data_IF_472811898217
#
_entry.id   IF_472811898217
#
_cell.length_a   1.000
_cell.length_b   1.000
_cell.length_c   1.000
_cell.angle_alpha   90.00
_cell.angle_beta   90.00
_cell.angle_gamma   90.00
#
_symmetry.space_group_name_H-M   'P 1'
#
loop_
_entity.id
_entity.type
_entity.pdbx_description
1 polymer ?
#
# COMPACT_ATOMS: atom_id res chain seq x y z
N UNK A 1 -78.17 52.09 45.54
CA UNK A 1 -77.28 52.85 44.88
C UNK A 1 -76.24 51.61 43.79
N UNK A 2 -76.59 51.68 42.89
CA UNK A 2 -76.34 52.10 41.32
C UNK A 2 -74.75 51.79 41.04
N UNK A 3 -74.06 51.26 40.42
CA UNK A 3 -74.89 50.68 39.11
C UNK A 3 -73.45 49.14 38.53
N UNK A 4 -74.49 48.65 37.39
CA UNK A 4 -73.59 47.53 36.74
C UNK A 4 -73.53 48.53 35.33
N UNK A 5 -72.26 48.39 34.42
CA UNK A 5 -72.70 47.67 33.25
C UNK A 5 -71.52 47.06 32.93
N UNK A 6 -71.48 45.70 32.11
CA UNK A 6 -71.44 45.39 30.69
C UNK A 6 -70.46 44.50 30.68
N UNK A 7 -70.82 43.35 29.67
CA UNK A 7 -70.15 42.32 29.10
C UNK A 7 -68.90 43.36 28.27
N UNK A 8 -67.67 41.94 28.13
CA UNK A 8 -66.81 41.56 26.82
C UNK A 8 -66.40 40.60 26.77
N UNK A 9 -67.15 39.56 26.16
CA UNK A 9 -66.30 38.14 25.67
C UNK A 9 -65.38 38.45 25.10
N UNK A 10 -64.16 38.25 25.07
CA UNK A 10 -63.10 37.82 23.95
C UNK A 10 -62.79 36.34 24.02
N UNK A 11 -63.30 35.82 23.23
CA UNK A 11 -62.60 34.54 23.14
C UNK A 11 -60.97 35.07 22.67
N UNK A 12 -59.95 34.54 23.28
CA UNK A 12 -58.95 33.49 23.11
C UNK A 12 -58.39 32.60 22.42
N UNK A 13 -59.15 32.55 20.79
CA UNK A 13 -58.34 31.05 20.39
C UNK A 13 -56.80 31.54 20.02
N UNK A 14 -56.10 29.95 20.79
CA UNK A 14 -55.26 29.00 20.07
C UNK A 14 -54.15 30.03 19.21
N UNK A 15 -52.87 30.16 19.66
CA UNK A 15 -51.71 29.99 18.99
C UNK A 15 -50.39 29.32 19.91
N UNK A 16 -50.92 27.64 19.90
CA UNK A 16 -49.07 26.75 20.69
C UNK A 16 -48.45 27.36 19.02
N UNK A 17 -47.38 27.84 19.42
CA UNK A 17 -46.12 27.69 19.09
C UNK A 17 -45.47 26.69 18.85
N UNK A 18 -45.63 25.96 17.96
CA UNK A 18 -45.18 25.02 18.25
C UNK A 18 -44.10 24.74 17.82
N UNK A 19 -42.84 25.41 18.80
CA UNK A 19 -41.72 25.87 18.56
C UNK A 19 -41.01 23.99 17.62
N UNK A 20 -40.39 24.52 16.96
CA UNK A 20 -40.02 23.55 15.48
C UNK A 20 -39.27 22.58 16.66
N UNK A 21 -39.12 21.31 17.35
CA UNK A 21 -38.12 20.26 18.00
C UNK A 21 -37.13 21.00 16.71
N UNK A 22 -35.71 21.50 16.68
CA UNK A 22 -34.54 21.74 16.21
C UNK A 22 -34.38 20.41 16.56
N UNK A 23 -34.70 19.05 14.91
CA UNK A 23 -34.16 17.83 14.99
C UNK A 23 -32.68 18.28 14.92
N UNK A 24 -31.69 18.01 15.81
CA UNK A 24 -30.41 18.03 16.01
C UNK A 24 -29.35 17.17 15.04
N UNK A 25 -29.17 17.60 13.54
CA UNK A 25 -28.95 17.19 12.84
C UNK A 25 -27.50 16.35 13.74
N UNK A 26 -27.40 14.52 13.47
CA UNK A 26 -26.72 14.26 14.27
C UNK A 26 -26.55 12.77 13.59
N UNK A 27 -24.74 13.26 13.27
CA UNK A 27 -24.38 11.87 12.87
C UNK A 27 -24.31 10.48 13.98
N UNK A 28 -24.86 9.21 13.51
CA UNK A 28 -24.66 8.44 14.42
C UNK A 28 -23.82 6.86 13.83
N UNK A 29 -23.14 6.49 14.85
CA UNK A 29 -22.17 5.09 14.87
C UNK A 29 -22.87 3.93 14.48
N UNK A 30 -22.77 3.17 14.06
CA UNK A 30 -23.54 1.57 13.56
C UNK A 30 -22.59 0.45 14.78
N UNK A 31 -21.60 0.98 15.64
CA UNK A 31 -21.19 -0.16 16.45
C UNK A 31 -20.36 -1.12 15.41
N UNK A 32 -20.36 -0.80 14.39
CA UNK A 32 -19.39 -1.70 13.75
C UNK A 32 -17.49 -1.19 13.29
N UNK A 33 -17.37 0.01 13.74
CA UNK A 33 -15.67 0.11 14.05
C UNK A 33 -15.57 0.26 15.85
N UNK A 34 -14.47 -0.05 16.09
CA UNK A 34 -14.08 -0.22 17.08
C UNK A 34 -12.76 -0.13 17.62
N UNK A 35 -12.30 0.60 17.82
CA UNK A 35 -10.96 1.50 18.57
C UNK A 35 -9.25 0.68 18.86
N UNK A 36 -10.22 -0.51 19.99
CA UNK A 36 -9.40 -1.50 20.62
C UNK A 36 -8.29 -1.53 19.91
N UNK A 37 -6.94 -2.07 20.52
CA UNK A 37 -5.80 -2.58 19.83
C UNK A 37 -5.51 -3.29 19.04
N UNK A 38 -6.48 -4.63 19.48
CA UNK A 38 -6.47 -5.81 18.53
C UNK A 38 -7.24 -5.51 17.11
N UNK A 39 -7.78 -4.74 17.37
CA UNK A 39 -9.20 -4.54 15.90
C UNK A 39 -8.72 -3.37 14.90
N UNK A 40 -7.82 -3.65 14.59
CA UNK A 40 -7.12 -2.96 13.01
C UNK A 40 -7.42 -3.25 11.78
N UNK A 41 -7.00 -2.64 10.74
CA UNK A 41 -7.33 -2.37 9.48
C UNK A 41 -5.33 -3.11 9.19
N UNK A 42 -5.26 -4.37 8.69
CA UNK A 42 -4.16 -4.59 8.74
C UNK A 42 -2.99 -4.28 7.73
N UNK A 43 -1.55 -3.85 8.39
CA UNK A 43 -0.96 -3.19 7.13
C UNK A 43 0.48 -4.03 6.29
N UNK A 44 -0.06 -5.05 4.83
CA UNK A 44 0.60 -6.17 5.00
C UNK A 44 2.01 -5.61 3.95
N UNK A 45 2.69 -5.21 4.81
CA UNK A 45 4.64 -5.43 4.20
C UNK A 45 4.75 -7.02 3.90
N UNK A 46 4.04 -8.07 4.81
CA UNK A 46 4.77 -9.07 4.71
C UNK A 46 5.97 -9.23 5.36
N UNK A 47 7.07 -9.88 4.78
CA UNK A 47 8.57 -9.94 5.07
C UNK A 47 9.25 -9.12 4.41
N UNK A 48 10.12 -8.49 5.84
CA UNK A 48 10.80 -7.03 4.84
C UNK A 48 12.47 -7.42 5.54
N UNK A 49 13.36 -7.24 5.25
CA UNK A 49 15.06 -8.05 5.07
C UNK A 49 15.49 -6.43 5.29
N UNK A 50 15.87 -6.44 6.37
CA UNK A 50 16.82 -5.28 7.10
C UNK A 50 18.37 -5.84 7.29
N UNK A 51 18.97 -5.54 5.69
CA UNK A 51 20.33 -6.08 5.28
C UNK A 51 21.26 -4.89 6.18
N UNK A 52 22.62 -5.10 5.74
CA UNK A 52 23.85 -4.07 6.49
C UNK A 52 23.43 -2.20 5.66
N UNK A 53 23.75 -1.87 6.37
CA UNK A 53 23.75 -0.14 6.25
C UNK A 53 24.64 0.41 4.60
N UNK A 54 25.21 -0.51 4.31
CA UNK A 54 25.95 -0.58 3.30
C UNK A 54 25.52 -0.42 1.92
N UNK A 55 24.42 -1.71 1.71
CA UNK A 55 23.74 -1.91 0.31
C UNK A 55 22.55 -1.59 0.65
N UNK A 56 21.71 -1.21 1.93
CA UNK A 56 20.87 -0.71 2.58
C UNK A 56 21.18 0.32 2.65
N UNK A 57 21.15 1.57 2.88
CA UNK A 57 20.90 2.89 3.62
C UNK A 57 20.48 3.55 4.60
N UNK A 58 20.70 4.57 5.46
CA UNK A 58 19.65 5.01 6.27
C UNK A 58 18.47 5.94 4.84
N UNK A 59 17.64 6.06 5.08
CA UNK A 59 17.11 6.37 4.14
C UNK A 59 16.35 5.46 2.93
N UNK A 60 16.85 4.53 3.03
CA UNK A 60 16.32 3.49 2.15
C UNK A 60 14.94 3.25 2.37
N UNK A 61 14.42 3.22 1.38
CA UNK A 61 12.55 2.95 1.13
C UNK A 61 12.80 1.11 1.68
N UNK A 62 11.81 0.12 2.53
CA UNK A 62 12.27 -0.99 2.98
C UNK A 62 11.08 -1.93 2.45
N UNK A 63 9.86 -0.97 1.82
CA UNK A 63 8.67 -1.41 1.72
C UNK A 63 7.67 -0.70 1.45
N UNK A 64 6.65 -0.95 0.43
CA UNK A 64 5.53 -0.22 0.45
C UNK A 64 3.77 -0.97 0.24
N UNK A 65 2.76 -0.60 0.28
CA UNK A 65 1.41 -0.87 0.73
C UNK A 65 0.64 0.08 0.72
N UNK A 66 -0.41 -0.11 0.06
CA UNK A 66 -1.81 0.06 -0.50
C UNK A 66 -2.59 -0.69 0.30
N UNK A 67 -3.65 0.01 1.68
CA UNK A 67 -4.22 -0.56 2.73
C UNK A 67 -5.88 0.28 2.26
N UNK A 68 -6.27 -0.84 1.72
CA UNK A 68 -7.46 -0.42 1.27
C UNK A 68 -8.42 -0.56 2.84
N UNK A 69 -9.16 0.26 3.13
CA UNK A 69 -9.96 0.20 4.50
C UNK A 69 -10.80 -1.35 5.00
N UNK A 70 -11.15 -1.91 4.01
CA UNK A 70 -11.97 -2.85 3.90
C UNK A 70 -10.72 -4.43 4.39
N UNK A 71 -9.12 -3.93 4.46
CA UNK A 71 -8.22 -4.41 5.51
C UNK A 71 -9.10 -5.08 6.86
N UNK A 72 -10.06 -3.64 7.60
CA UNK A 72 -10.79 -4.11 8.81
C UNK A 72 -11.92 -4.76 8.73
N UNK A 73 -11.88 -5.84 9.14
CA UNK A 73 -12.49 -7.50 9.19
C UNK A 73 -13.44 -7.64 10.57
N UNK A 74 -12.60 -7.03 11.67
CA UNK A 74 -13.10 -6.82 12.98
C UNK A 74 -14.82 -7.53 13.01
N UNK A 75 -15.64 -8.03 13.61
CA UNK A 75 -16.61 -8.35 13.60
C UNK A 75 -17.39 -8.69 12.39
N UNK A 76 -17.33 -8.81 11.33
CA UNK A 76 -17.54 -9.60 10.31
C UNK A 76 -17.49 -8.18 9.24
N UNK A 77 -16.96 -7.51 8.99
CA UNK A 77 -17.27 -5.93 8.43
C UNK A 77 -16.28 -6.05 6.96
N UNK A 78 -17.33 -5.91 6.39
CA UNK A 78 -17.05 -5.73 4.68
C UNK A 78 -17.22 -4.38 4.22
N UNK A 79 -16.86 -4.57 3.18
CA UNK A 79 -17.06 -3.34 1.84
C UNK A 79 -18.18 -2.57 2.09
N UNK A 80 -19.44 -2.98 2.26
CA UNK A 80 -20.70 -2.35 2.44
C UNK A 80 -21.55 -2.11 3.66
N UNK A 81 -20.36 -2.68 4.79
CA UNK A 81 -20.81 -2.07 6.21
C UNK A 81 -20.64 -0.53 6.07
N UNK A 82 -22.55 0.22 7.10
CA UNK A 82 -21.82 0.89 7.04
C UNK A 82 -21.71 1.45 8.65
N UNK A 83 -20.56 2.45 8.87
CA UNK A 83 -20.07 3.06 9.66
C UNK A 83 -20.61 4.42 10.45
N UNK A 84 -20.86 5.53 9.82
CA UNK A 84 -21.75 6.33 10.23
C UNK A 84 -22.95 6.64 9.09
N UNK A 85 -23.89 7.13 10.24
CA UNK A 85 -25.16 7.51 9.22
C UNK A 85 -25.07 9.16 9.58
N UNK A 86 -25.36 9.88 8.93
CA UNK A 86 -25.37 11.55 9.29
C UNK A 86 -26.38 12.30 8.13
N UNK A 87 -26.97 13.54 8.72
CA UNK A 87 -28.17 14.18 8.06
C UNK A 87 -27.56 14.87 6.68
N UNK A 88 -28.14 14.76 5.27
CA UNK A 88 -27.60 15.38 4.66
C UNK A 88 -26.89 17.23 4.50
N UNK A 89 -27.62 17.78 5.60
CA UNK A 89 -27.55 18.82 6.02
C UNK A 89 -26.22 19.15 6.49
N UNK A 90 -25.64 18.14 7.54
CA UNK A 90 -24.42 17.81 7.79
C UNK A 90 -23.09 17.86 6.83
N UNK A 91 -23.26 17.92 5.99
CA UNK A 91 -22.44 17.24 4.59
C UNK A 91 -21.11 18.30 5.13
N UNK A 92 -21.37 19.58 4.60
CA UNK A 92 -20.31 20.68 4.70
C UNK A 92 -18.93 20.63 6.14
N UNK A 93 -19.86 20.06 7.02
CA UNK A 93 -19.22 19.51 8.52
C UNK A 93 -18.17 17.97 8.55
N UNK A 94 -19.02 17.60 7.74
CA UNK A 94 -18.34 15.87 7.88
C UNK A 94 -16.60 16.05 7.06
N UNK A 95 -15.87 15.28 7.69
CA UNK A 95 -14.92 15.21 7.23
C UNK A 95 -14.23 14.00 8.11
N UNK A 96 -12.73 13.22 7.62
CA UNK A 96 -12.11 12.17 8.39
C UNK A 96 -11.33 13.23 9.51
N UNK A 97 -10.48 12.53 10.53
CA UNK A 97 -9.39 12.64 11.52
C UNK A 97 -8.31 11.62 11.00
N UNK A 98 -7.21 11.87 11.16
CA UNK A 98 -6.12 10.61 11.00
C UNK A 98 -4.95 10.90 11.74
N UNK A 99 -4.67 10.10 12.91
CA UNK A 99 -2.93 10.81 13.51
C UNK A 99 -2.57 9.50 13.27
N UNK A 100 -1.11 9.25 13.61
CA UNK A 100 -0.45 8.14 14.48
C UNK A 100 -1.09 7.85 15.97
N UNK A 101 -0.62 6.44 16.42
CA UNK A 101 -0.92 6.35 17.60
C UNK A 101 0.00 7.24 18.93
N UNK A 102 -0.49 8.57 19.09
CA UNK A 102 0.63 9.13 19.67
C UNK A 102 0.99 8.94 21.21
N UNK A 103 0.26 7.91 21.94
CA UNK A 103 0.69 7.45 23.27
C UNK A 103 1.49 6.06 23.05
N UNK A 104 1.67 5.59 21.85
CA UNK A 104 2.56 4.15 21.50
C UNK A 104 3.80 5.06 21.48
N UNK A 105 5.16 4.89 22.20
CA UNK A 105 6.15 4.82 21.79
C UNK A 105 6.97 4.10 20.48
N UNK A 106 6.26 2.89 20.17
CA UNK A 106 6.50 2.42 18.97
C UNK A 106 5.56 2.13 18.06
N UNK A 107 4.32 2.83 18.11
CA UNK A 107 3.04 3.24 17.35
C UNK A 107 2.88 4.28 17.01
N UNK A 108 3.37 5.61 17.11
CA UNK A 108 3.26 6.73 16.47
C UNK A 108 3.77 7.94 17.40
N UNK A 109 3.97 7.76 18.33
CA UNK A 109 4.85 8.86 19.35
C UNK A 109 6.10 9.50 19.12
N UNK A 110 6.84 8.89 18.59
CA UNK A 110 8.55 9.25 17.67
C UNK A 110 8.34 9.53 16.52
N UNK A 111 9.17 10.85 15.98
CA UNK A 111 9.46 11.00 14.50
C UNK A 111 10.33 10.57 14.49
N UNK A 112 10.92 9.54 14.21
CA UNK A 112 12.41 8.71 14.73
C UNK A 112 13.47 9.10 13.14
N UNK A 113 12.49 9.39 12.20
CA UNK A 113 13.22 9.57 10.67
C UNK A 113 13.40 11.02 10.28
N UNK A 114 12.90 11.68 11.04
CA UNK A 114 13.26 13.19 11.45
C UNK A 114 14.81 13.62 10.93
N UNK A 115 15.61 13.35 11.99
CA UNK A 115 16.67 12.90 12.30
C UNK A 115 17.58 12.66 10.94
N UNK A 116 16.90 11.73 9.89
CA UNK A 116 17.44 10.95 8.77
C UNK A 116 17.47 11.79 7.43
N UNK A 117 16.46 13.09 7.77
CA UNK A 117 15.40 13.54 6.72
C UNK A 117 14.62 13.24 6.10
N UNK A 118 13.96 12.35 6.99
CA UNK A 118 12.64 11.76 6.30
C UNK A 118 11.53 11.98 7.37
N UNK A 119 10.69 13.63 6.89
CA UNK A 119 9.58 13.93 7.50
C UNK A 119 8.08 12.93 7.61
N UNK A 120 7.55 12.58 8.60
CA UNK A 120 6.54 11.91 8.65
C UNK A 120 6.84 10.66 9.04
N UNK A 121 8.14 10.01 9.34
CA UNK A 121 8.32 9.22 9.46
C UNK A 121 8.49 8.33 11.07
N UNK A 122 7.55 7.82 11.74
CA UNK A 122 7.63 7.51 12.66
C UNK A 122 7.87 6.13 13.13
N UNK A 123 8.56 5.79 14.56
CA UNK A 123 9.22 4.82 15.19
C UNK A 123 8.05 3.53 15.15
N UNK A 124 9.05 2.52 14.99
CA UNK A 124 7.74 1.06 14.89
C UNK A 124 7.80 0.40 15.84
N UNK A 125 7.56 -0.64 15.79
CA UNK A 125 8.27 -2.06 16.62
C UNK A 125 9.10 -2.42 16.08
N UNK A 126 9.60 -2.31 14.95
CA UNK A 126 10.97 -3.08 14.45
C UNK A 126 12.25 -1.84 14.63
N UNK A 127 13.15 -2.83 14.83
CA UNK A 127 14.38 -1.62 15.10
C UNK A 127 14.83 -1.19 13.94
N UNK A 128 15.29 0.23 13.92
CA UNK A 128 15.86 0.67 12.82
C UNK A 128 14.68 0.35 11.84
N UNK A 129 13.34 0.39 11.48
CA UNK A 129 12.32 0.82 10.62
C UNK A 129 11.46 2.12 11.28
N UNK A 130 11.47 3.19 10.23
CA UNK A 130 10.51 4.03 10.70
C UNK A 130 9.25 3.65 9.77
N UNK A 131 7.96 4.06 9.82
CA UNK A 131 6.49 4.18 9.27
C UNK A 131 6.62 5.54 8.74
N UNK A 132 5.94 5.68 7.57
CA UNK A 132 5.21 6.53 6.79
C UNK A 132 3.78 6.61 6.58
N UNK A 133 3.06 7.03 6.56
CA UNK A 133 1.40 6.69 6.10
C UNK A 133 0.60 8.33 5.61
N UNK A 134 0.36 8.08 4.89
CA UNK A 134 -0.71 9.18 3.57
C UNK A 134 -1.77 8.66 3.52
N UNK A 135 -2.88 9.92 3.76
CA UNK A 135 -4.06 9.24 2.69
C UNK A 135 -4.50 10.21 2.33
N UNK A 136 -4.98 10.37 1.20
CA UNK A 136 -5.54 11.10 0.69
C UNK A 136 -4.78 12.55 -0.05
N UNK A 137 -3.52 11.85 -0.01
CA UNK A 137 -2.14 13.03 0.04
C UNK A 137 -1.73 13.60 1.33
N UNK A 138 -2.43 13.49 2.23
CA UNK A 138 -2.76 14.11 3.83
C UNK A 138 -1.48 13.17 4.20
N UNK A 139 0.23 12.97 4.97
CA UNK A 139 0.75 12.73 5.40
C UNK A 139 0.31 12.90 6.93
N UNK A 140 0.07 11.44 7.86
CA UNK A 140 -0.65 10.86 8.88
C UNK A 140 0.64 11.80 10.02
N UNK A 141 0.23 12.25 11.35
CA UNK A 141 1.25 12.50 12.02
C UNK A 141 0.92 12.16 13.54
N UNK A 142 1.50 12.61 14.25
CA UNK A 142 1.31 12.76 15.72
C UNK A 142 0.12 13.71 16.20
N UNK A 143 -0.02 14.67 15.20
CA UNK A 143 -1.26 15.50 15.57
C UNK A 143 -2.13 15.61 14.67
N UNK A 144 -3.86 15.19 14.87
CA UNK A 144 -4.96 15.06 14.23
C UNK A 144 -4.48 15.87 12.92
N UNK A 145 -4.71 14.87 11.80
CA UNK A 145 -5.00 15.76 10.45
C UNK A 145 -5.93 15.78 9.49
N UNK A 146 -6.31 16.35 9.06
CA UNK A 146 -8.17 16.97 8.38
C UNK A 146 -7.76 15.97 6.84
N UNK A 147 -8.69 14.94 6.57
CA UNK A 147 -8.83 14.10 5.55
C UNK A 147 -10.20 14.37 4.69
N UNK A 148 -10.44 14.62 3.57
CA UNK A 148 -11.53 15.28 2.90
C UNK A 148 -12.44 13.68 3.25
N UNK A 149 -13.61 13.60 3.26
CA UNK A 149 -14.68 12.96 2.53
C UNK A 149 -15.10 12.81 1.50
N UNK A 150 -14.83 12.12 0.89
CA UNK A 150 -15.34 12.52 -0.85
C UNK A 150 -16.58 11.40 -1.54
N UNK A 151 -16.82 10.43 -0.72
CA UNK A 151 -17.39 9.27 -0.95
C UNK A 151 -18.62 8.63 -0.20
N UNK A 152 -19.73 8.34 -0.47
CA UNK A 152 -20.77 7.42 0.67
C UNK A 152 -21.83 7.64 -0.49
N UNK A 153 -23.37 7.05 0.19
CA UNK A 153 -24.36 7.18 -0.45
C UNK A 153 -25.35 7.66 0.13
N UNK A 154 -26.31 7.97 -0.59
CA UNK A 154 -27.66 8.92 0.15
C UNK A 154 -28.79 7.79 0.34
N UNK A 155 -29.18 7.87 1.46
CA UNK A 155 -30.64 6.83 2.04
C UNK A 155 -31.81 8.28 2.45
N UNK A 156 -32.30 8.54 1.39
CA UNK A 156 -33.52 9.25 2.17
C UNK A 156 -32.77 10.60 2.27
N UNK A 157 -33.11 11.39 3.72
CA UNK A 157 -32.65 12.30 3.98
C UNK A 157 -31.21 12.45 4.57
N UNK A 158 -30.51 11.26 4.88
CA UNK A 158 -29.45 10.78 5.29
C UNK A 158 -28.05 10.30 4.22
N UNK A 159 -26.89 10.46 4.48
CA UNK A 159 -25.90 9.66 4.44
C UNK A 159 -25.56 8.78 4.77
N UNK A 160 -24.76 7.85 4.40
CA UNK A 160 -24.44 6.38 4.90
C UNK A 160 -23.05 6.44 4.35
N UNK A 161 -22.12 6.54 5.31
CA UNK A 161 -20.58 6.43 5.24
C UNK A 161 -20.07 4.82 5.21
N UNK A 162 -19.63 4.19 3.99
CA UNK A 162 -19.37 2.42 4.29
C UNK A 162 -17.95 2.67 4.45
N UNK A 163 -17.23 1.61 5.06
CA UNK A 163 -16.15 0.91 4.98
C UNK A 163 -15.08 1.33 3.98
N UNK A 164 -15.96 0.62 2.32
CA UNK A 164 -15.04 1.25 1.65
C UNK A 164 -15.35 2.68 0.87
N UNK A 165 -15.74 3.66 1.45
CA UNK A 165 -15.82 5.08 1.12
C UNK A 165 -14.80 5.56 1.58
N UNK A 166 -14.13 5.35 2.82
CA UNK A 166 -12.95 5.33 3.39
C UNK A 166 -11.57 5.71 2.14
N UNK A 167 -11.22 6.79 2.02
CA UNK A 167 -9.51 6.58 1.38
C UNK A 167 -8.97 5.59 1.90
N UNK A 168 -8.20 4.50 0.76
CA UNK A 168 -6.73 4.13 1.20
C UNK A 168 -6.32 4.98 2.05
N UNK A 169 -5.52 4.15 2.42
CA UNK A 169 -3.89 4.29 3.52
C UNK A 169 -2.69 3.73 2.57
N UNK A 170 -2.30 4.67 2.35
CA UNK A 170 -0.53 4.64 1.86
C UNK A 170 0.47 4.27 2.89
N UNK A 171 1.40 3.04 2.77
CA UNK A 171 1.69 3.16 3.91
C UNK A 171 3.85 2.45 3.61
N UNK A 172 4.63 2.83 3.93
CA UNK A 172 5.56 2.88 3.27
C UNK A 172 6.77 2.48 5.16
N UNK A 173 7.47 1.76 4.50
CA UNK A 173 8.60 1.56 5.60
C UNK A 173 10.12 2.13 5.40
N UNK A 174 10.77 2.58 6.02
CA UNK A 174 12.25 3.05 6.05
C UNK A 174 13.16 2.71 7.17
N UNK A 175 14.58 2.23 6.50
CA UNK A 175 15.56 2.41 7.33
C UNK A 175 15.73 3.98 7.55
N UNK A 176 16.04 3.40 9.51
CA UNK A 176 16.25 4.71 9.68
C UNK A 176 17.77 4.59 10.80
N UNK A 177 18.22 5.50 11.20
CA UNK A 177 19.53 5.54 12.00
C UNK A 177 18.73 5.50 13.56
N UNK A 178 17.87 5.83 14.24
CA UNK A 178 17.59 6.30 15.60
C UNK A 178 16.75 5.57 16.20
N UNK A 179 16.76 4.62 17.61
CA UNK A 179 15.60 3.93 18.01
C UNK A 179 14.53 5.24 19.20
N UNK A 180 13.97 5.19 19.04
CA UNK A 180 12.79 5.65 20.14
C UNK A 180 13.03 5.99 21.51
N UNK A 181 13.28 7.30 22.39
CA UNK A 181 13.62 6.82 23.75
C UNK A 181 13.34 5.85 24.33
N UNK A 182 13.69 5.39 25.56
CA UNK A 182 13.31 4.87 26.27
C UNK A 182 11.86 4.93 27.26
N UNK A 183 11.17 4.00 27.26
CA UNK A 183 9.65 4.39 28.18
C UNK A 183 8.78 3.16 27.72
N UNK A 184 8.23 2.91 29.08
CA UNK A 184 6.91 1.61 28.76
C UNK A 184 5.40 2.58 28.51
N UNK A 185 4.88 2.32 27.78
CA UNK A 185 3.35 2.53 27.64
C UNK A 185 2.42 1.21 27.03
N UNK A 186 3.04 0.60 26.23
CA UNK A 186 3.20 -0.71 25.55
C UNK A 186 3.59 -1.56 24.78
N UNK A 187 3.64 -3.08 24.63
CA UNK A 187 4.36 -3.50 23.58
C UNK A 187 6.36 -3.51 24.06
N UNK A 188 7.13 -2.94 25.32
CA UNK A 188 8.19 -2.90 25.73
C UNK A 188 8.62 -2.31 25.18
N UNK A 189 9.56 -2.30 23.41
CA UNK A 189 10.23 -1.40 22.73
C UNK A 189 10.85 -2.15 21.86
N UNK A 190 11.20 -1.32 20.62
CA UNK A 190 11.61 -1.80 19.51
C UNK A 190 12.68 -3.56 19.42
N UNK A 191 12.16 -4.23 18.13
CA UNK A 191 12.19 -5.52 18.68
C UNK A 191 13.64 -5.59 17.27
N UNK A 192 14.77 -6.17 17.41
CA UNK A 192 15.92 -6.80 16.64
C UNK A 192 15.41 -8.34 15.49
N UNK A 193 15.86 -8.34 14.67
CA UNK A 193 15.30 -9.14 13.57
C UNK A 193 15.97 -10.07 14.14
N UNK A 194 15.60 -11.53 13.63
CA UNK A 194 14.57 -12.00 12.93
C UNK A 194 13.12 -12.18 13.72
N UNK A 195 11.99 -11.47 13.67
CA UNK A 195 10.59 -11.38 14.55
C UNK A 195 9.61 -11.32 13.44
N UNK A 196 8.45 -11.64 13.91
CA UNK A 196 7.33 -11.18 13.29
C UNK A 196 6.43 -10.31 13.99
N UNK A 197 6.08 -9.16 13.83
CA UNK A 197 5.34 -8.17 14.33
C UNK A 197 4.44 -8.50 15.36
N UNK A 198 4.51 -8.34 16.62
CA UNK A 198 3.70 -8.72 17.50
C UNK A 198 3.20 -7.69 18.73
N UNK A 199 3.47 -6.95 18.41
CA UNK A 199 3.06 -5.78 19.08
C UNK A 199 1.50 -5.04 18.46
N UNK A 200 0.78 -5.27 19.60
CA UNK A 200 -1.10 -5.17 19.49
C UNK A 200 -1.14 -3.43 19.07
N UNK A 201 -0.73 -2.93 19.64
CA UNK A 201 -0.84 -1.10 19.30
C UNK A 201 -0.78 -1.11 18.08
N UNK A 202 -1.82 -0.08 17.36
CA UNK A 202 -2.32 0.57 16.47
C UNK A 202 -1.22 1.36 16.11
N UNK A 203 -0.61 1.78 14.81
CA UNK A 203 0.33 2.81 14.36
C UNK A 203 -0.03 3.79 13.81
N UNK A 204 -1.95 3.75 14.34
CA UNK A 204 -2.80 5.08 13.02
C UNK A 204 -3.97 5.04 13.74
N UNK A 205 -4.52 6.08 13.18
CA UNK A 205 -6.45 5.84 13.71
C UNK A 205 -6.77 6.70 12.45
N UNK A 206 -8.13 6.44 12.50
CA UNK A 206 -9.15 7.10 11.59
C UNK A 206 -10.57 7.20 12.47
N UNK A 207 -10.58 8.74 12.36
CA UNK A 207 -11.76 8.55 13.18
C UNK A 207 -13.07 10.01 12.52
N UNK A 208 -14.44 9.55 12.42
CA UNK A 208 -15.43 10.87 11.70
C UNK A 208 -15.70 11.96 12.24
N UNK A 209 -15.45 13.51 11.87
CA UNK A 209 -15.86 14.26 12.37
C UNK A 209 -17.06 15.05 12.00
N UNK A 210 -18.45 14.94 12.91
CA UNK A 210 -19.34 15.81 12.45
C UNK A 210 -20.54 15.67 13.74
N UNK A 211 -21.27 16.67 13.63
CA UNK A 211 -22.22 17.16 14.65
C UNK A 211 -22.67 15.49 15.44
N UNK A 212 -22.70 15.69 17.10
CA UNK A 212 -23.75 14.35 17.50
C UNK A 212 -22.35 13.24 17.76
N UNK A 213 -21.98 13.07 17.43
CA UNK A 213 -20.21 12.34 17.62
C UNK A 213 -19.60 13.11 18.26
N UNK A 214 -18.44 12.47 19.56
CA UNK A 214 -17.17 12.77 20.37
C UNK A 214 -16.22 12.58 18.88
N UNK A 215 -15.21 13.34 19.24
CA UNK A 215 -14.31 13.20 17.98
C UNK A 215 -12.90 14.24 18.74
N UNK A 216 -12.21 14.03 18.27
CA UNK A 216 -10.92 15.39 18.51
C UNK A 216 -10.61 16.17 17.59
N UNK A 217 -10.01 17.52 17.67
CA UNK A 217 -9.96 18.51 16.85
C UNK A 217 -8.55 18.25 15.91
N UNK A 218 -8.34 19.28 14.69
CA UNK A 218 -7.64 19.42 13.79
C UNK A 218 -6.01 20.33 14.89
N UNK A 219 -5.20 19.05 14.80
CA UNK A 219 -4.08 19.66 15.08
C UNK A 219 -3.79 19.47 16.65
N UNK A 220 -4.61 18.57 16.95
CA UNK A 220 -4.75 18.13 18.63
C UNK A 220 -3.63 17.27 18.63
N UNK A 221 -2.84 16.74 19.88
CA UNK A 221 -1.78 15.83 20.02
C UNK A 221 -2.63 14.16 20.12
N UNK A 222 -2.66 13.56 19.99
CA UNK A 222 -3.11 12.31 19.66
C UNK A 222 -2.46 11.37 20.83
N UNK A 223 -1.31 11.90 21.52
CA UNK A 223 -0.58 11.30 22.36
C UNK A 223 -1.82 11.84 23.79
N UNK A 224 -2.41 12.79 24.00
CA UNK A 224 -3.40 13.16 24.91
C UNK A 224 -4.95 13.36 24.57
N UNK A 225 -5.14 13.65 23.26
CA UNK A 225 -6.31 13.94 22.39
C UNK A 225 -6.79 12.43 22.13
N UNK A 226 -7.74 11.86 22.75
CA UNK A 226 -8.11 10.52 21.93
C UNK A 226 -9.57 10.07 22.57
N UNK A 227 -10.40 11.63 22.30
CA UNK A 227 -11.74 11.24 22.40
C UNK A 227 -12.39 10.65 21.96
N UNK A 228 -12.32 10.19 20.48
CA UNK A 228 -13.04 9.19 19.72
C UNK A 228 -12.86 7.83 20.19
N UNK A 229 -12.41 7.61 21.23
CA UNK A 229 -11.30 5.86 21.39
C UNK A 229 -12.11 5.47 22.12
N UNK A 230 -12.99 6.01 23.43
CA UNK A 230 -13.69 5.52 24.07
C UNK A 230 -14.92 5.47 23.82
N UNK A 231 -15.34 6.08 22.66
CA UNK A 231 -16.82 5.70 22.18
C UNK A 231 -16.97 5.34 20.75
N UNK A 232 -15.72 4.19 20.46
CA UNK A 232 -15.80 3.53 19.35
C UNK A 232 -15.87 4.36 17.79
N UNK A 233 -15.76 5.90 17.92
CA UNK A 233 -15.59 6.37 16.32
C UNK A 233 -14.46 6.39 15.85
N UNK A 234 -14.57 5.66 14.98
CA UNK A 234 -13.69 4.94 14.03
C UNK A 234 -12.86 3.68 14.27
N UNK A 235 -11.66 3.30 13.62
CA UNK A 235 -10.80 1.86 13.76
C UNK A 235 -9.35 2.60 13.86
N UNK A 236 -8.49 1.75 14.10
CA UNK A 236 -6.80 1.72 14.24
C UNK A 236 -6.58 1.05 12.70
N UNK A 237 -5.36 1.24 12.18
CA UNK A 237 -4.53 0.56 11.49
C UNK A 237 -3.16 -0.02 12.35
N UNK A 238 -3.04 -1.37 11.89
CA UNK A 238 -1.60 -1.66 12.70
C UNK A 238 -1.04 -2.60 11.51
N UNK A 239 0.36 -3.29 11.68
CA UNK A 239 1.31 -3.99 11.17
C UNK A 239 1.30 -5.38 11.73
N UNK A 240 0.70 -6.12 12.81
CA UNK A 240 0.55 -6.96 14.05
C UNK A 240 -0.07 -7.96 12.68
N UNK A 241 0.47 -9.32 13.01
CA UNK A 241 0.68 -10.72 12.17
C UNK A 241 0.44 -10.52 10.48
N UNK A 242 0.65 -8.97 10.05
CA UNK A 242 1.06 -8.79 8.51
C UNK A 242 2.03 -8.20 8.25
N UNK A 243 3.16 -8.29 9.20
CA UNK A 243 4.40 -8.28 9.13
C UNK A 243 5.25 -8.66 9.80
N UNK A 244 6.95 -9.37 9.33
CA UNK A 244 8.18 -9.83 9.70
C UNK A 244 9.18 -8.64 9.36
N UNK A 245 9.87 -9.67 10.44
CA UNK A 245 11.48 -8.61 9.75
C UNK A 245 12.08 -9.72 9.84
N UNK A 246 13.55 -9.60 8.93
CA UNK A 246 14.63 -10.61 8.71
C UNK A 246 15.84 -9.58 8.75
N UNK A 247 17.13 -10.25 9.01
CA UNK A 247 18.35 -9.82 8.68
C UNK A 247 18.90 -11.10 7.91
N UNK A 248 19.06 -11.06 6.51
CA UNK A 248 19.63 -11.59 5.56
C UNK A 248 20.78 -10.97 4.37
N UNK A 249 21.73 -11.52 4.89
CA UNK A 249 22.88 -10.80 3.48
C UNK A 249 22.20 -10.97 2.13
N UNK A 250 22.37 -10.02 1.38
CA UNK A 250 21.46 -10.10 -0.25
C UNK A 250 22.56 -9.35 -1.18
N UNK A 251 21.56 -9.14 -2.07
CA UNK A 251 22.27 -7.80 -3.19
C UNK A 251 21.22 -6.75 -3.45
N UNK A 252 21.73 -6.06 -4.30
CA UNK A 252 20.91 -5.04 -4.82
C UNK A 252 21.17 -4.58 -6.15
N UNK A 253 19.76 -4.11 -6.61
CA UNK A 253 20.64 -3.80 -8.14
C UNK A 253 20.88 -2.48 -7.84
N UNK A 254 21.79 -1.94 -8.81
CA UNK A 254 22.52 -0.74 -9.04
C UNK A 254 22.10 0.17 -10.03
N UNK A 255 21.99 -0.87 -11.36
CA UNK A 255 21.77 -0.04 -12.68
C UNK A 255 21.32 -0.82 -13.13
N UNK A 256 19.89 -0.57 -14.39
CA UNK A 256 19.65 -1.07 -15.16
C UNK A 256 19.63 -0.53 -16.23
N UNK A 257 19.93 -1.25 -17.60
CA UNK A 257 19.28 -0.65 -19.13
C UNK A 257 18.13 0.63 -19.20
N UNK A 258 18.35 1.40 -19.14
CA UNK A 258 16.68 2.13 -18.86
C UNK A 258 15.89 2.60 -20.11
N UNK A 259 16.33 2.22 -21.26
CA UNK A 259 15.85 1.91 -22.44
C UNK A 259 16.03 0.73 -23.79
N UNK A 260 15.32 -0.47 -23.53
CA UNK A 260 15.42 -1.34 -24.48
C UNK A 260 14.83 -1.46 -26.42
N UNK A 261 15.49 -1.12 -26.72
CA UNK A 261 14.80 -0.51 -28.27
C UNK A 261 15.39 -1.92 -29.39
N UNK A 262 13.91 -2.28 -29.87
CA UNK A 262 13.87 -3.60 -30.78
C UNK A 262 14.14 -3.09 -32.06
N UNK A 263 14.87 -3.57 -33.07
CA UNK A 263 14.66 -3.20 -34.46
C UNK A 263 13.11 -3.74 -35.12
N UNK A 264 13.02 -2.06 -35.89
CA UNK A 264 11.46 -2.58 -36.36
C UNK A 264 11.69 -4.23 -37.13
N UNK A 265 10.41 -4.32 -36.98
CA UNK A 265 9.46 -5.88 -37.60
C UNK A 265 8.26 -6.03 -38.59
N UNK A 266 8.18 -6.17 -39.46
CA UNK A 266 7.03 -6.29 -40.23
C UNK A 266 5.60 -7.27 -39.40
N UNK A 267 4.55 -7.09 -39.68
CA UNK A 267 3.66 -8.05 -39.06
C UNK A 267 3.70 -9.61 -40.01
N UNK A 268 4.02 -9.41 -41.25
CA UNK A 268 3.91 -10.62 -42.44
C UNK A 268 5.78 -11.35 -41.56
N UNK A 269 6.50 -10.95 -41.31
CA UNK A 269 7.41 -11.80 -40.52
C UNK A 269 7.24 -12.32 -39.03
N UNK A 270 6.26 -11.51 -37.97
CA UNK A 270 6.07 -11.94 -37.10
C UNK A 270 5.00 -13.08 -37.17
N UNK A 271 4.02 -13.18 -38.06
CA UNK A 271 3.09 -14.00 -38.65
C UNK A 271 3.56 -15.61 -39.14
N UNK A 272 5.10 -15.12 -39.55
CA UNK A 272 5.78 -15.98 -40.13
C UNK A 272 6.44 -16.74 -38.99
N UNK A 273 6.48 -16.42 -37.71
CA UNK A 273 7.03 -16.71 -36.23
C UNK A 273 8.47 -16.44 -36.38
N UNK A 274 8.53 -15.02 -37.07
CA UNK A 274 10.25 -14.49 -36.76
C UNK A 274 9.66 -13.53 -35.45
N UNK A 275 11.01 -13.12 -35.11
CA UNK A 275 11.20 -12.28 -33.45
C UNK A 275 12.43 -11.04 -33.82
N UNK A 276 12.31 -10.27 -33.09
CA UNK A 276 13.70 -9.18 -33.30
C UNK A 276 14.10 -9.05 -31.77
N UNK A 277 15.07 -8.91 -31.52
CA UNK A 277 15.92 -9.13 -30.08
C UNK A 277 16.70 -7.81 -29.76
N UNK A 278 16.41 -7.85 -28.58
CA UNK A 278 17.15 -6.63 -27.77
C UNK A 278 18.21 -7.77 -26.44
N UNK A 279 19.15 -6.82 -26.16
CA UNK A 279 19.73 -7.05 -24.77
C UNK A 279 19.68 -6.04 -24.11
N UNK A 280 19.73 -6.25 -22.79
CA UNK A 280 20.14 -4.95 -21.75
C UNK A 280 20.84 -5.76 -20.58
N UNK A 281 21.20 -5.13 -19.88
CA UNK A 281 21.87 -4.70 -18.63
C UNK A 281 21.97 -4.40 -17.21
N UNK A 282 21.70 -5.35 -16.06
CA UNK A 282 21.39 -4.93 -14.56
C UNK A 282 22.80 -5.05 -14.47
N UNK A 283 22.94 -4.27 -13.46
CA UNK A 283 23.87 -4.29 -12.17
C UNK A 283 23.98 -4.33 -10.87
N UNK A 284 24.41 -5.59 -10.36
CA UNK A 284 23.95 -5.85 -9.36
C UNK A 284 25.20 -6.21 -8.41
N UNK A 285 25.08 -5.66 -6.79
CA UNK A 285 26.29 -5.93 -6.53
C UNK A 285 25.90 -6.50 -4.97
N UNK A 286 26.02 -7.32 -4.23
CA UNK A 286 25.99 -8.68 -3.53
C UNK A 286 26.45 -8.26 -2.21
N UNK A 287 26.42 -8.91 -0.99
CA UNK A 287 27.56 -9.52 0.12
C UNK A 287 28.26 -10.31 -0.25
N UNK A 288 29.27 -11.01 -0.08
CA UNK A 288 30.16 -12.11 -0.48
C UNK A 288 29.40 -13.10 0.18
N UNK A 289 28.39 -13.08 1.41
CA UNK A 289 27.90 -14.02 2.73
C UNK A 289 26.74 -14.03 1.35
N UNK A 290 26.00 -13.73 0.87
CA UNK A 290 24.31 -13.65 0.36
C UNK A 290 24.62 -14.91 -0.61
N UNK A 291 23.45 -15.68 -0.44
CA UNK A 291 23.23 -16.63 -1.18
C UNK A 291 22.56 -16.54 -2.31
N UNK A 292 22.76 -17.16 -3.30
CA UNK A 292 21.88 -16.60 -4.59
C UNK A 292 20.96 -18.00 -4.73
N UNK A 293 19.54 -17.82 -4.48
CA UNK A 293 18.79 -18.74 -4.93
C UNK A 293 17.29 -18.10 -4.49
N UNK A 294 16.37 -19.23 -5.02
CA UNK A 294 14.74 -18.98 -4.45
C UNK A 294 14.12 -19.97 -3.61
N UNK A 295 14.99 -20.59 -2.58
CA UNK A 295 14.53 -20.68 -1.46
C UNK A 295 14.11 -19.58 -0.35
N UNK A 296 13.78 -20.09 0.72
CA UNK A 296 13.49 -19.16 1.78
C UNK A 296 15.20 -18.67 2.13
N UNK A 297 14.64 -17.72 2.73
CA UNK A 297 16.44 -16.36 2.72
C UNK A 297 17.22 -16.56 2.19
N UNK A 298 17.40 -17.27 0.53
CA UNK A 298 18.05 -16.86 -0.75
C UNK A 298 17.39 -15.69 -1.32
N UNK A 299 18.85 -14.99 -2.33
CA UNK A 299 18.36 -14.01 -3.08
C UNK A 299 18.03 -13.94 -4.07
N UNK A 300 16.96 -13.60 -5.14
CA UNK A 300 16.50 -13.93 -6.00
C UNK A 300 16.58 -12.38 -7.03
N UNK A 301 16.59 -12.80 -7.95
CA UNK A 301 16.07 -11.68 -8.45
C UNK A 301 15.44 -11.79 -10.08
N UNK A 302 13.96 -10.71 -9.97
CA UNK A 302 12.81 -10.54 -10.37
C UNK A 302 12.92 -9.40 -11.99
N UNK A 303 11.88 -9.76 -12.79
CA UNK A 303 12.02 -8.58 -13.80
C UNK A 303 9.90 -8.25 -13.59
N UNK A 304 9.75 -7.40 -13.10
CA UNK A 304 8.19 -7.52 -12.87
C UNK A 304 7.80 -6.72 -13.93
N UNK A 305 6.56 -6.48 -14.59
CA UNK A 305 5.60 -5.98 -15.36
C UNK A 305 5.36 -4.56 -14.65
N UNK A 306 4.28 -3.77 -15.40
CA UNK A 306 3.58 -3.04 -15.29
C UNK A 306 2.83 -3.24 -14.68
N UNK A 307 1.47 -2.28 -13.80
CA UNK A 307 0.03 -2.44 -13.58
C UNK A 307 -0.59 -2.59 -14.73
N UNK A 308 -0.50 -2.22 -15.67
CA UNK A 308 -1.55 -1.92 -16.58
C UNK A 308 -1.09 -3.32 -17.49
N UNK A 309 0.17 -3.27 -18.05
CA UNK A 309 0.83 -4.78 -18.48
C UNK A 309 0.31 -6.07 -17.77
N UNK A 310 0.23 -5.81 -16.24
CA UNK A 310 -0.36 -7.38 -16.16
C UNK A 310 -2.39 -7.48 -15.77
N UNK A 311 -2.56 -6.37 -16.14
CA UNK A 311 -4.06 -6.45 -16.41
C UNK A 311 -4.40 -7.13 -17.61
N UNK A 312 -3.31 -6.43 -18.63
CA UNK A 312 -4.10 -6.67 -20.39
C UNK A 312 -3.15 -8.36 -20.18
N UNK A 313 -1.90 -8.63 -19.72
CA UNK A 313 -1.79 -10.20 -19.45
C UNK A 313 -2.62 -11.03 -19.18
N UNK A 314 -3.84 -10.58 -18.14
CA UNK A 314 -4.61 -11.16 -17.25
C UNK A 314 -5.77 -11.83 -18.43
N UNK A 315 -6.29 -10.41 -19.26
CA UNK A 315 -7.74 -10.86 -20.09
C UNK A 315 -6.85 -11.52 -21.66
N UNK A 316 -5.49 -11.89 -21.57
CA UNK A 316 -4.75 -12.15 -22.99
C UNK A 316 -4.21 -14.10 -22.32
N UNK A 317 -4.52 -14.25 -20.96
CA UNK A 317 -4.45 -15.58 -20.33
C UNK A 317 -3.39 -15.90 -20.50
N UNK A 318 -2.25 -14.73 -20.23
CA UNK A 318 -0.73 -14.81 -19.91
C UNK A 318 -0.19 -15.13 -18.96
N UNK A 319 -0.85 -14.86 -17.76
CA UNK A 319 -0.59 -14.93 -16.29
C UNK A 319 -0.98 -16.42 -15.75
N UNK A 320 -0.03 -17.23 -15.25
CA UNK A 320 0.19 -18.63 -15.28
C UNK A 320 -0.79 -18.70 -13.75
N UNK A 321 -0.62 -20.19 -12.99
CA UNK A 321 -1.42 -20.43 -11.73
C UNK A 321 -0.67 -20.14 -11.15
N UNK A 322 0.84 -19.29 -11.07
CA UNK A 322 1.82 -19.07 -9.85
C UNK A 322 1.69 -17.74 -9.59
N UNK A 323 0.82 -16.56 -10.59
CA UNK A 323 1.02 -15.45 -10.94
C UNK A 323 2.13 -15.03 -11.95
N UNK A 324 2.73 -15.48 -12.51
CA UNK A 324 3.37 -14.98 -13.20
C UNK A 324 3.48 -15.02 -14.45
N UNK A 325 4.02 -13.86 -15.54
CA UNK A 325 3.62 -13.12 -16.61
C UNK A 325 4.61 -14.18 -17.96
N UNK A 326 3.84 -14.62 -18.80
CA UNK A 326 4.61 -15.29 -19.76
C UNK A 326 5.78 -14.54 -20.74
N UNK A 327 5.05 -13.34 -21.03
CA UNK A 327 4.85 -12.34 -22.03
C UNK A 327 4.90 -11.20 -21.75
N UNK A 328 5.53 -10.11 -21.92
CA UNK A 328 5.05 -8.66 -21.23
C UNK A 328 4.42 -7.79 -22.86
N UNK A 329 3.58 -7.46 -22.22
CA UNK A 329 2.71 -6.36 -23.45
C UNK A 329 2.92 -4.88 -23.50
N UNK A 330 2.06 -4.24 -24.41
CA UNK A 330 2.31 -3.09 -24.23
C UNK A 330 1.73 -1.91 -22.49
N UNK A 331 1.86 -1.16 -21.75
CA UNK A 331 0.98 -0.34 -20.85
C UNK A 331 -0.37 -0.30 -21.14
N UNK A 332 -0.43 0.40 -21.53
CA UNK A 332 -1.67 0.81 -22.35
C UNK A 332 -2.69 -0.08 -23.23
N UNK A 333 -2.30 -1.55 -23.36
CA UNK A 333 -2.40 -2.82 -24.39
C UNK A 333 -4.65 -3.07 -24.40
N UNK A 334 -4.70 -2.95 -25.59
CA UNK A 334 -6.12 -2.68 -25.98
C UNK A 334 -7.32 -1.36 -25.80
N UNK A 335 -6.39 -0.42 -25.16
CA UNK A 335 -6.94 1.27 -24.91
C UNK A 335 -6.36 2.07 -25.74
N UNK A 336 -4.83 1.91 -26.07
CA UNK A 336 -4.64 2.89 -27.63
C UNK A 336 -4.29 2.20 -28.50
N UNK A 337 -5.28 2.66 -29.50
CA UNK A 337 -5.22 2.10 -31.42
C UNK A 337 -3.85 2.29 -31.86
N UNK A 338 -2.61 2.97 -31.37
CA UNK A 338 -1.65 3.30 -32.08
C UNK A 338 -0.39 2.16 -31.82
N UNK A 339 -1.26 1.27 -30.49
CA UNK A 339 -0.08 0.02 -30.15
C UNK A 339 -0.50 -1.70 -31.07
N UNK A 340 0.68 -2.40 -31.07
CA UNK A 340 0.57 -3.22 -31.72
C UNK A 340 -0.44 -4.07 -30.74
N UNK A 341 -1.05 -5.13 -31.26
CA UNK A 341 -2.15 -6.27 -30.64
C UNK A 341 -1.36 -7.31 -31.57
N UNK A 342 -1.57 -8.17 -30.38
CA UNK A 342 -1.07 -9.83 -30.82
C UNK A 342 -0.44 -10.14 -30.75
N UNK A 343 0.94 -9.19 -30.14
CA UNK A 343 2.84 -9.43 -29.56
C UNK A 343 2.75 -9.51 -28.43
N UNK A 344 4.13 -9.36 -28.11
CA UNK A 344 4.63 -9.70 -26.85
C UNK A 344 5.99 -10.34 -26.54
N UNK A 345 6.66 -9.26 -25.66
CA UNK A 345 7.95 -9.34 -25.35
C UNK A 345 8.50 -10.49 -24.48
N UNK A 346 9.05 -11.63 -24.70
CA UNK A 346 9.80 -12.58 -24.13
C UNK A 346 11.17 -12.52 -23.15
N UNK A 347 11.48 -12.99 -22.35
CA UNK A 347 12.57 -13.24 -21.84
C UNK A 347 13.74 -14.34 -21.56
N UNK A 348 15.41 -13.98 -21.51
CA UNK A 348 16.03 -15.14 -21.53
C UNK A 348 17.05 -14.50 -20.69
N UNK A 349 17.35 -15.12 -19.79
CA UNK A 349 18.94 -14.59 -19.08
C UNK A 349 19.50 -15.13 -19.75
N UNK A 350 20.84 -13.99 -20.44
CA UNK A 350 21.35 -14.23 -21.67
C UNK A 350 22.74 -15.59 -21.10
N UNK A 351 23.28 -14.79 -20.24
CA UNK A 351 24.13 -16.28 -19.33
C UNK A 351 24.32 -17.33 -19.43
N UNK A 352 22.91 -18.04 -19.46
CA UNK A 352 22.37 -19.32 -18.89
C UNK A 352 22.14 -19.81 -19.71
N UNK A 353 21.25 -19.26 -20.83
CA UNK A 353 19.84 -19.13 -22.02
C UNK A 353 18.66 -19.52 -21.43
N UNK A 354 18.54 -19.37 -19.97
CA UNK A 354 17.02 -20.34 -19.62
C UNK A 354 16.11 -18.77 -19.50
N UNK A 355 15.01 -19.51 -20.50
CA UNK A 355 13.66 -18.17 -20.61
C UNK A 355 13.29 -18.19 -19.38
N UNK A 356 12.75 -16.98 -19.10
CA UNK A 356 12.33 -16.32 -18.35
C UNK A 356 10.64 -16.04 -18.28
N UNK A 357 10.03 -15.93 -16.78
CA UNK A 357 8.74 -15.87 -16.86
C UNK A 357 8.51 -14.29 -15.88
N UNK A 358 8.00 -13.27 -16.53
CA UNK A 358 7.73 -11.93 -15.65
C UNK A 358 7.31 -11.88 -14.38
N UNK A 359 7.84 -11.09 -13.33
CA UNK A 359 7.28 -10.73 -12.05
C UNK A 359 5.73 -10.58 -12.35
N UNK A 360 5.11 -10.33 -11.80
CA UNK A 360 3.11 -10.06 -12.09
C UNK A 360 3.21 -9.02 -11.28
N UNK A 361 2.40 -8.66 -10.14
CA UNK A 361 1.63 -7.24 -9.94
C UNK A 361 1.29 -7.69 -8.08
N UNK A 362 1.82 -7.19 -7.16
CA UNK A 362 3.09 -6.90 -6.65
C UNK A 362 3.83 -7.57 -6.62
N UNK A 363 5.60 -7.60 -6.13
CA UNK A 363 6.41 -8.69 -5.35
C UNK A 363 6.14 -8.93 -4.04
N UNK A 364 5.12 -8.00 -3.38
CA UNK A 364 3.66 -8.48 -2.49
C UNK A 364 3.16 -7.76 -2.37
N UNK A 365 1.84 -7.30 -2.30
CA UNK A 365 0.66 -6.96 -1.38
C UNK A 365 -0.59 -7.58 -1.24
N UNK A 366 -0.10 -8.49 0.26
CA UNK A 366 -1.59 -9.68 0.02
C UNK A 366 -3.12 -8.90 0.58
N UNK A 367 -4.18 -9.80 -0.54
CA UNK A 367 -5.29 -10.07 0.70
C UNK A 367 -4.11 -11.54 1.11
N UNK A 368 -4.60 -11.73 2.68
CA UNK A 368 -4.28 -13.33 3.54
C UNK A 368 -5.64 -13.69 2.57
N UNK A 369 -5.48 -14.90 1.86
CA UNK A 369 -4.56 -15.77 2.47
C UNK A 369 -3.71 -16.85 1.40
N UNK A 370 -2.64 -16.63 1.28
CA UNK A 370 -1.24 -17.87 0.79
C UNK A 370 -1.14 -17.89 -0.60
N UNK A 371 -0.17 -17.06 -1.23
CA UNK A 371 1.09 -17.56 -0.95
C UNK A 371 1.78 -16.34 -1.39
N UNK A 372 3.22 -16.41 -1.23
CA UNK A 372 4.30 -15.31 -1.69
C UNK A 372 4.69 -16.25 -2.93
N UNK A 373 4.39 -15.13 -3.86
CA UNK A 373 4.69 -16.51 -5.39
C UNK A 373 5.87 -16.50 -5.35
N UNK A 374 7.06 -17.80 -5.59
CA UNK A 374 8.08 -18.08 -5.27
C UNK A 374 8.96 -18.60 -6.35
N UNK A 375 10.17 -18.74 -6.95
CA UNK A 375 10.65 -19.14 -7.60
C UNK A 375 10.32 -18.96 -9.31
N UNK A 376 10.68 -19.87 -10.12
CA UNK A 376 10.73 -19.58 -11.56
C UNK A 376 9.49 -19.42 -12.12
N UNK A 377 8.04 -20.23 -11.94
CA UNK A 377 7.09 -20.09 -12.46
C UNK A 377 6.58 -18.78 -11.64
N UNK A 378 6.76 -17.74 -10.78
CA UNK A 378 6.41 -16.76 -10.33
C UNK A 378 7.57 -15.49 -10.74
N UNK A 379 8.08 -15.83 -11.52
CA UNK A 379 9.41 -15.06 -12.41
C UNK A 379 10.55 -14.90 -11.68
N UNK A 380 10.97 -15.59 -10.43
CA UNK A 380 12.03 -15.35 -9.45
C UNK A 380 13.14 -16.67 -9.74
N UNK A 381 14.22 -15.58 -10.15
CA UNK A 381 16.02 -16.77 -10.60
C UNK A 381 16.98 -16.53 -9.51
N UNK A 382 17.69 -17.36 -9.13
CA UNK A 382 18.90 -17.08 -8.44
C UNK A 382 19.59 -15.92 -8.83
N UNK A 383 19.68 -14.98 -8.01
CA UNK A 383 20.40 -13.19 -8.60
C UNK A 383 21.86 -13.59 -8.98
N UNK A 384 22.54 -14.41 -8.99
CA UNK A 384 23.89 -14.82 -9.30
C UNK A 384 24.01 -15.73 -10.95
N UNK A 385 22.61 -15.73 -11.36
CA UNK A 385 22.93 -16.96 -12.07
C UNK A 385 23.15 -16.54 -13.94
N UNK A 386 23.66 -16.51 -14.19
CA UNK A 386 24.47 -16.22 -15.59
C UNK A 386 25.21 -14.84 -15.37
N UNK A 387 25.71 -14.23 -14.20
CA UNK A 387 26.00 -12.97 -13.51
C UNK A 387 27.68 -13.52 -13.70
N UNK A 388 28.67 -11.99 -14.61
CA UNK A 388 29.54 -12.34 -14.90
C UNK A 388 30.35 -11.16 -13.43
N UNK A 389 30.93 -11.63 -12.85
CA UNK A 389 31.35 -10.87 -11.57
C UNK A 389 32.71 -9.46 -12.41
N UNK A 390 32.07 -8.44 -11.79
CA UNK A 390 32.98 -7.31 -12.14
C UNK A 390 33.99 -7.12 -11.14
N UNK A 391 33.96 -7.60 -10.15
CA UNK A 391 35.05 -7.12 -8.99
C UNK A 391 34.73 -6.15 -8.07
N UNK A 392 35.44 -5.59 -6.86
CA UNK A 392 34.55 -5.42 -5.56
C UNK A 392 34.81 -3.79 -5.45
N UNK A 393 34.40 -2.99 -5.02
CA UNK A 393 33.75 -1.52 -5.02
C UNK A 393 34.01 -1.00 -3.11
N UNK A 394 33.98 -2.19 -2.54
CA UNK A 394 33.88 -2.57 -1.14
C UNK A 394 34.03 -3.79 -0.44
N UNK A 395 34.96 -4.02 0.31
CA UNK A 395 35.29 -4.87 0.96
C UNK A 395 34.26 -5.87 1.46
N UNK A 396 34.35 -7.62 1.26
CA UNK A 396 32.93 -7.67 1.63
C UNK A 396 31.89 -7.85 0.59
N UNK A 397 32.03 -7.20 -0.56
CA UNK A 397 30.96 -7.28 -1.79
C UNK A 397 31.80 -7.25 -2.75
N UNK A 398 30.83 -7.86 -4.03
CA UNK A 398 31.27 -8.32 -5.18
C UNK A 398 29.96 -7.52 -5.75
N UNK A 399 30.62 -6.83 -7.37
CA UNK A 399 29.58 -6.53 -8.34
C UNK A 399 29.54 -7.46 -9.40
N UNK A 400 28.35 -7.58 -10.05
CA UNK A 400 28.13 -8.40 -10.93
C UNK A 400 27.32 -7.76 -12.34
N UNK A 401 27.58 -8.28 -13.48
CA UNK A 401 26.89 -7.72 -14.88
C UNK A 401 26.01 -9.05 -15.12
N UNK A 402 24.55 -9.08 -14.83
CA UNK A 402 23.83 -9.97 -15.73
C UNK A 402 23.03 -9.33 -17.35
N UNK A 403 22.88 -9.92 -18.20
CA UNK A 403 22.93 -9.74 -19.07
C UNK A 403 21.49 -10.30 -19.29
N UNK A 404 20.33 -9.72 -20.16
CA UNK A 404 18.80 -10.62 -20.54
C UNK A 404 19.05 -9.95 -22.12
N UNK A 405 18.23 -11.15 -22.52
CA UNK A 405 17.81 -11.00 -24.03
C UNK A 405 16.55 -11.01 -24.15
N UNK A 406 15.51 -9.72 -24.41
CA UNK A 406 14.34 -9.33 -24.37
C UNK A 406 14.03 -10.00 -26.18
N UNK A 407 12.92 -10.52 -26.45
CA UNK A 407 12.36 -10.93 -27.79
C UNK A 407 10.70 -10.46 -27.90
N UNK A 408 10.93 -9.56 -28.96
CA UNK A 408 9.35 -9.23 -29.44
C UNK A 408 9.06 -10.25 -30.57
N UNK A 409 7.89 -10.66 -30.44
CA UNK A 409 7.30 -11.74 -30.96
C UNK A 409 5.66 -12.13 -30.85
N UNK A 410 5.07 -12.70 -32.05
CA UNK A 410 3.39 -13.02 -31.81
C UNK A 410 3.15 -13.20 -30.86
N UNK A 411 2.87 -13.22 -30.27
CA UNK A 411 1.62 -14.37 -29.21
C UNK A 411 0.85 -15.58 -29.66
N UNK A 412 1.03 -16.26 -28.73
CA UNK A 412 0.29 -17.69 -29.33
C UNK A 412 -0.78 -17.39 -29.27
N UNK A 413 -1.65 -18.25 -30.52
CA UNK A 413 -3.37 -17.94 -30.68
C UNK A 413 -3.57 -16.15 -31.30
N UNK A 414 -2.64 -15.64 -30.99
CA UNK A 414 -3.13 -14.33 -31.34
C UNK A 414 -2.49 -13.93 -32.69
N UNK A 415 -2.92 -12.90 -33.77
CA UNK A 415 -2.76 -12.77 -34.34
C UNK A 415 -1.92 -10.91 -34.48
N UNK A 416 -0.63 -10.77 -35.02
CA UNK A 416 -0.17 -9.45 -34.97
C UNK A 416 -0.92 -8.32 -35.61
N UNK A 417 -1.00 -7.47 -35.37
CA UNK A 417 -1.47 -6.27 -35.66
C UNK A 417 -0.31 -4.86 -36.21
N UNK A 418 -0.22 -3.87 -37.33
CA UNK A 418 0.58 -3.24 -37.10
C UNK A 418 0.26 -2.16 -35.81
N UNK A 419 1.53 -1.17 -35.23
CA UNK A 419 1.55 -0.46 -34.06
C UNK A 419 2.99 -0.38 -33.43
N UNK A 420 3.00 0.64 -32.62
CA UNK A 420 3.93 1.12 -31.64
C UNK A 420 4.14 -0.29 -30.90
N UNK A 421 5.00 -0.59 -29.74
CA UNK A 421 4.90 -1.15 -28.96
C UNK A 421 5.58 -0.50 -27.85
N UNK A 422 5.53 -0.06 -26.60
CA UNK A 422 5.79 0.57 -25.41
C UNK A 422 5.35 0.11 -24.08
N UNK A 423 6.18 -1.04 -23.52
CA UNK A 423 6.01 -1.46 -22.42
C UNK A 423 7.14 -1.22 -21.39
N UNK A 424 6.71 -1.10 -19.74
CA UNK A 424 7.76 -1.00 -18.94
C UNK A 424 7.56 -1.96 -17.66
N UNK A 425 8.64 -2.37 -17.70
CA UNK A 425 9.36 -3.43 -16.61
C UNK A 425 10.48 -2.79 -15.60
N UNK A 426 9.90 -3.53 -14.16
CA UNK A 426 11.35 -3.19 -13.37
C UNK A 426 11.96 -4.37 -12.52
N UNK A 427 13.24 -4.03 -12.48
CA UNK A 427 13.91 -4.70 -11.76
C UNK A 427 14.11 -5.03 -10.60
N UNK A 428 14.06 -5.95 -10.16
CA UNK A 428 13.52 -6.24 -8.45
C UNK A 428 14.61 -7.30 -8.09
N UNK A 429 15.17 -6.80 -6.80
CA UNK A 429 16.30 -7.90 -6.15
C UNK A 429 15.21 -8.50 -4.01
N UNK A 430 15.53 -9.07 -4.41
CA UNK A 430 14.08 -9.45 -2.85
C UNK A 430 14.95 -11.22 -2.40
N UNK A 431 14.90 -11.11 -1.09
CA UNK A 431 15.28 -12.23 -0.24
C UNK A 431 13.95 -12.98 -0.08
N UNK A 432 13.76 -14.14 -0.21
CA UNK A 432 12.71 -15.66 -0.61
C UNK A 432 12.10 -15.98 0.74
#
# INVERSE_FOLDING_TARGET
MHRRPILSAALLSCTLLGLPLLGHAACTMSGKAQTEDTRTAQIPFGKINLTDTYLQPVGSLLGSALVPPTNYTYGGATASTVLWTCAKTDLPNLYFLVATNGDSRVGGQHETGAVDGLSGVYATYFSYVGLKLTMSGVTVSRYWQKVPLTTYVESGNNIQIRLQDIPPLQAELYRISTLPPSGAYACGGPLAPPRNYTCVQPNAYIQLVGPGISHDEIGEDSYSHYDFWGVDNGFGYGMRDAASITQTATCVARNATPLVLFQSISVQQLQAGASTQANFNVQIECSNSAASGTASGQTAIGIQVSPGAYSAAQSLGLVNGSGGVEALVSDNYGNDPNLAQGVGITLRNAGTGTAMVFVGQPGNTGNLPSQYPTGPNAGWYPVLDGANPLGSSQSGYTNYLQTFTASLQQLPGNTATPGKVHATAYVLVKVQ
#
